data_IF_299349831443
#
_entry.id   IF_299349831443
#
_cell.length_a   1.000
_cell.length_b   1.000
_cell.length_c   1.000
_cell.angle_alpha   90.00
_cell.angle_beta   90.00
_cell.angle_gamma   90.00
#
_symmetry.space_group_name_H-M   'P 1'
#
loop_
_entity.id
_entity.type
_entity.pdbx_description
1 polymer ?
#
# COMPACT_ATOMS: atom_id res chain seq x y z
N UNK A 1 -27.02 -14.60 8.79
CA UNK A 1 -26.06 -15.18 7.66
C UNK A 1 -25.40 -14.39 6.83
N UNK A 2 -24.08 -14.13 6.41
CA UNK A 2 -23.62 -13.12 5.55
C UNK A 2 -23.56 -14.17 4.22
N UNK A 3 -23.81 -12.94 3.30
CA UNK A 3 -24.27 -13.54 1.91
C UNK A 3 -22.72 -13.75 0.89
N UNK A 4 -22.23 -14.40 0.42
CA UNK A 4 -21.38 -13.96 -0.13
C UNK A 4 -21.51 -13.03 -1.83
N UNK A 5 -20.11 -12.28 -1.70
CA UNK A 5 -20.25 -11.17 -2.42
C UNK A 5 -18.89 -11.08 -2.91
N UNK A 6 -18.67 -9.83 -4.14
CA UNK A 6 -17.48 -10.00 -4.80
C UNK A 6 -17.45 -8.10 -4.47
N UNK A 7 -16.19 -7.77 -4.48
CA UNK A 7 -15.38 -6.74 -4.51
C UNK A 7 -14.41 -6.29 -5.02
N UNK A 8 -13.93 -4.85 -5.29
CA UNK A 8 -12.80 -4.63 -5.52
C UNK A 8 -11.86 -3.43 -4.14
N UNK A 9 -12.69 -3.23 -3.30
CA UNK A 9 -12.43 -2.97 -1.93
C UNK A 9 -10.98 -3.37 -1.59
N UNK A 10 -10.13 -2.46 -1.31
CA UNK A 10 -8.48 -2.47 -0.92
C UNK A 10 -8.72 -3.41 0.41
N UNK A 11 -7.72 -4.29 0.62
CA UNK A 11 -7.15 -4.96 2.02
C UNK A 11 -5.97 -5.02 1.63
N UNK A 12 -5.82 -4.68 3.26
CA UNK A 12 -4.19 -5.30 3.32
C UNK A 12 -4.14 -6.68 4.32
N UNK A 13 -2.95 -7.20 4.28
CA UNK A 13 -2.50 -8.55 5.51
C UNK A 13 -2.50 -7.95 6.59
N UNK A 14 -2.13 -6.68 6.56
CA UNK A 14 -1.98 -5.86 8.25
C UNK A 14 -3.33 -5.45 8.68
N UNK A 15 -4.12 -5.49 7.70
CA UNK A 15 -6.09 -5.53 8.58
C UNK A 15 -6.35 -6.26 9.10
N UNK A 16 -5.69 -7.92 8.59
CA UNK A 16 -6.07 -8.75 10.04
C UNK A 16 -5.79 -8.67 11.32
N UNK A 17 -5.32 -7.58 11.53
CA UNK A 17 -4.90 -7.62 13.21
C UNK A 17 -6.09 -7.24 14.00
N UNK A 18 -6.08 -5.66 13.44
CA UNK A 18 -7.37 -4.74 14.10
C UNK A 18 -8.74 -5.04 13.19
N UNK A 19 -8.84 -5.99 12.38
CA UNK A 19 -10.61 -6.80 12.08
C UNK A 19 -10.66 -7.63 13.22
N UNK A 20 -9.28 -8.36 13.63
CA UNK A 20 -9.54 -9.59 14.24
C UNK A 20 -10.23 -9.45 16.21
N UNK A 21 -9.73 -7.65 16.19
CA UNK A 21 -9.25 -7.24 17.58
C UNK A 21 -11.06 -6.78 17.85
N UNK A 22 -11.52 -5.78 16.66
CA UNK A 22 -12.72 -5.39 16.76
C UNK A 22 -13.90 -7.07 16.77
N UNK A 23 -13.21 -8.15 15.96
CA UNK A 23 -14.39 -9.30 16.43
C UNK A 23 -14.52 -9.76 18.32
N UNK A 24 -13.17 -9.46 18.37
CA UNK A 24 -12.93 -9.84 19.99
C UNK A 24 -13.29 -9.02 20.95
N UNK A 25 -14.07 -7.67 20.41
CA UNK A 25 -14.70 -6.68 21.49
C UNK A 25 -13.62 -5.38 21.44
N UNK A 26 -12.38 -4.99 20.69
CA UNK A 26 -11.40 -4.14 20.57
C UNK A 26 -11.18 -3.43 19.82
N UNK A 27 -12.39 -2.72 19.28
CA UNK A 27 -12.72 -1.56 18.51
C UNK A 27 -11.89 -0.43 18.37
N UNK A 28 -11.09 0.42 17.00
CA UNK A 28 -10.72 1.33 16.98
C UNK A 28 -9.36 1.45 18.53
N UNK A 29 -9.67 3.27 18.51
CA UNK A 29 -8.64 3.48 19.89
C UNK A 29 -8.24 2.32 20.75
N UNK A 30 -9.59 1.22 21.38
CA UNK A 30 -8.84 0.68 22.15
C UNK A 30 -7.70 -0.84 21.80
N UNK A 31 -7.52 -1.24 20.61
CA UNK A 31 -6.35 -1.48 19.73
C UNK A 31 -4.49 -0.86 20.04
N UNK A 32 -5.10 0.19 20.65
CA UNK A 32 -3.81 1.28 20.98
C UNK A 32 -3.15 0.78 21.99
N UNK A 33 -4.34 0.57 23.22
CA UNK A 33 -3.67 0.05 24.00
C UNK A 33 -2.95 -1.23 24.56
N UNK A 34 -3.24 -2.02 23.70
CA UNK A 34 -2.83 -3.38 23.60
C UNK A 34 -1.32 -3.77 22.72
N UNK A 35 -0.94 -2.24 22.31
CA UNK A 35 0.50 -3.05 21.92
C UNK A 35 1.38 -1.70 22.46
N UNK A 36 2.31 -1.88 22.38
CA UNK A 36 3.23 -0.66 23.07
C UNK A 36 3.01 1.18 22.33
N UNK A 37 2.88 2.18 22.77
CA UNK A 37 2.96 3.49 22.04
C UNK A 37 3.88 3.51 21.61
N UNK A 38 5.06 2.79 20.97
CA UNK A 38 6.09 3.09 20.27
C UNK A 38 5.80 2.75 18.88
N UNK A 39 4.68 1.63 18.81
CA UNK A 39 4.22 0.81 17.59
C UNK A 39 3.17 1.74 16.91
N UNK A 40 3.16 1.68 15.71
CA UNK A 40 2.61 2.13 14.56
C UNK A 40 1.70 0.99 14.20
N UNK A 41 0.15 0.97 13.83
CA UNK A 41 -0.94 -0.19 13.41
C UNK A 41 -0.81 0.51 12.00
N UNK A 42 -0.44 -0.02 11.15
CA UNK A 42 -0.86 0.58 9.58
C UNK A 42 -1.92 -0.52 9.10
N UNK A 43 -2.67 -1.46 10.01
CA UNK A 43 -3.60 -2.02 9.23
C UNK A 43 -5.16 -1.09 9.77
N UNK A 44 -5.94 -1.68 9.32
CA UNK A 44 -7.22 -1.16 9.59
C UNK A 44 -7.93 -1.94 9.21
N UNK A 45 -9.58 -1.50 10.48
CA UNK A 45 -10.33 -2.52 11.00
C UNK A 45 -10.72 -2.39 9.62
N UNK A 46 -11.70 -3.73 8.97
CA UNK A 46 -12.49 -3.98 8.08
C UNK A 46 -13.34 -5.04 8.38
N UNK A 47 -14.38 -5.08 9.81
CA UNK A 47 -15.43 -5.47 10.49
C UNK A 47 -16.40 -5.04 9.20
N UNK A 48 -16.14 -3.86 9.38
CA UNK A 48 -17.80 -3.46 8.41
C UNK A 48 -17.50 -3.95 6.94
N UNK A 49 -16.52 -4.30 6.56
CA UNK A 49 -16.45 -4.01 4.99
C UNK A 49 -17.07 -6.02 4.95
N UNK A 50 -16.68 -6.73 5.82
CA UNK A 50 -16.66 -7.88 5.94
C UNK A 50 -17.79 -8.63 6.32
N UNK A 51 -18.62 -7.74 7.54
CA UNK A 51 -20.04 -8.49 7.62
C UNK A 51 -21.37 -7.22 7.37
N UNK A 52 -20.99 -6.54 6.54
CA UNK A 52 -21.93 -5.78 5.77
C UNK A 52 -22.40 -6.14 4.65
N UNK A 53 -24.02 -6.09 4.62
CA UNK A 53 -24.39 -6.46 3.58
C UNK A 53 -24.22 -5.58 2.18
N UNK A 54 -23.71 -4.33 2.26
CA UNK A 54 -22.89 -3.59 1.33
C UNK A 54 -21.78 -2.73 1.64
N UNK A 55 -20.63 -3.23 2.50
CA UNK A 55 -19.76 -2.98 2.82
C UNK A 55 -18.81 -2.48 1.97
N UNK A 56 -18.27 -1.26 2.42
CA UNK A 56 -17.19 -0.62 1.66
C UNK A 56 -15.60 -1.09 2.13
N UNK A 57 -14.43 -1.00 1.68
CA UNK A 57 -12.97 -1.25 2.20
C UNK A 57 -12.77 0.29 3.07
N UNK A 58 -12.53 0.29 4.21
CA UNK A 58 -12.20 1.41 4.95
C UNK A 58 -11.00 1.97 4.87
N UNK A 59 -9.99 0.98 4.07
CA UNK A 59 -9.06 1.30 3.73
C UNK A 59 -9.09 2.32 2.43
N UNK A 60 -8.42 3.88 2.85
CA UNK A 60 -8.40 4.60 1.98
C UNK A 60 -6.60 4.21 0.55
N UNK A 61 -5.82 3.69 1.65
CA UNK A 61 -4.49 3.42 0.56
C UNK A 61 -3.87 2.92 1.15
N UNK A 62 -2.74 2.41 0.16
CA UNK A 62 -1.90 1.18 0.48
C UNK A 62 -1.08 1.55 0.30
N UNK A 63 0.32 0.82 1.11
CA UNK A 63 1.48 1.79 0.88
C UNK A 63 2.60 0.39 0.59
N UNK A 64 3.44 0.22 -0.89
CA UNK A 64 4.31 -0.33 -0.93
C UNK A 64 5.51 -0.21 -0.93
N UNK A 65 6.15 -1.64 0.02
CA UNK A 65 7.55 -1.41 -0.30
C UNK A 65 8.45 -2.10 -1.08
N UNK A 66 9.37 -1.48 -1.46
CA UNK A 66 10.57 -2.43 -1.50
C UNK A 66 11.63 -2.24 -1.17
N UNK A 67 11.88 -3.37 0.05
CA UNK A 67 12.69 -3.77 0.94
C UNK A 67 12.12 -2.88 2.23
N UNK A 68 13.06 -1.44 2.75
CA UNK A 68 13.13 -1.03 3.48
C UNK A 68 12.72 0.60 2.82
N UNK A 69 12.17 0.58 1.55
CA UNK A 69 11.95 1.61 0.68
C UNK A 69 10.53 2.02 0.48
N UNK A 70 9.86 3.14 0.68
CA UNK A 70 8.83 3.04 0.40
C UNK A 70 8.49 3.25 -1.35
N UNK A 71 8.13 2.65 -1.75
CA UNK A 71 8.27 2.43 -3.31
C UNK A 71 6.83 3.30 -4.16
N UNK A 72 5.82 3.06 -3.67
CA UNK A 72 4.63 3.10 -3.80
C UNK A 72 3.40 3.32 -3.48
N UNK A 73 2.51 4.10 -3.72
CA UNK A 73 1.19 4.34 -3.31
C UNK A 73 0.22 3.75 -4.03
N UNK A 74 -0.82 3.51 -3.72
CA UNK A 74 -2.50 3.05 -4.23
C UNK A 74 -3.48 4.02 -3.90
N UNK A 75 -4.25 4.91 -4.29
CA UNK A 75 -5.32 5.18 -3.45
C UNK A 75 -6.35 4.95 -4.90
N UNK A 76 -7.63 4.02 -4.71
CA UNK A 76 -8.81 3.81 -5.02
C UNK A 76 -7.68 3.25 -6.33
N UNK A 77 -8.40 3.12 -7.68
CA UNK A 77 -7.89 2.44 -9.22
C UNK A 77 -6.23 3.65 -9.39
N UNK A 78 -6.03 3.90 -8.43
CA UNK A 78 -4.24 4.61 -9.16
C UNK A 78 -3.39 4.20 -8.36
N UNK A 79 -2.48 3.68 -8.70
CA UNK A 79 -1.02 3.85 -8.35
C UNK A 79 0.07 4.46 -8.57
N UNK A 80 1.01 4.69 -7.54
CA UNK A 80 2.27 6.32 -7.91
C UNK A 80 2.96 5.09 -7.44
N UNK A 81 4.15 5.06 -8.42
CA UNK A 81 6.06 4.91 -8.28
C UNK A 81 6.23 5.91 -7.94
N UNK A 82 7.11 5.81 -7.42
CA UNK A 82 8.42 6.58 -7.01
C UNK A 82 9.68 5.35 -7.04
N UNK A 83 9.83 4.38 -6.74
CA UNK A 83 10.38 3.83 -6.79
C UNK A 83 10.53 2.34 -7.22
N UNK A 84 11.09 2.14 -8.54
CA UNK A 84 10.89 0.59 -9.38
C UNK A 84 11.61 -0.34 -9.37
N UNK A 85 11.97 -1.42 -9.90
CA UNK A 85 12.82 -2.94 -9.74
C UNK A 85 12.77 -2.75 -11.73
N UNK A 86 13.98 -2.20 -11.99
CA UNK A 86 14.04 -3.14 -13.63
C UNK A 86 15.14 -4.18 -13.61
N UNK A 87 13.84 -5.12 -13.81
CA UNK A 87 14.68 -6.69 -13.62
C UNK A 87 15.76 -6.80 -14.81
N UNK A 88 15.75 -6.19 -16.05
CA UNK A 88 16.65 -6.90 -17.41
C UNK A 88 17.59 -5.22 -17.34
N UNK A 89 17.79 -4.50 -16.18
CA UNK A 89 18.98 -3.55 -16.43
C UNK A 89 20.23 -3.86 -16.97
N UNK A 90 20.81 -5.01 -16.82
CA UNK A 90 21.99 -5.23 -16.89
C UNK A 90 22.23 -6.94 -17.34
N UNK A 91 21.17 -7.59 -17.35
CA UNK A 91 20.75 -9.56 -17.79
C UNK A 91 19.51 -9.49 -18.62
N UNK A 92 19.52 -9.49 -19.92
CA UNK A 92 18.42 -9.61 -20.85
C UNK A 92 17.89 -10.47 -20.75
N UNK A 93 18.60 -11.77 -20.42
CA UNK A 93 17.86 -13.39 -20.18
C UNK A 93 18.15 -13.77 -19.21
N UNK A 94 17.08 -14.98 -18.80
CA UNK A 94 17.28 -15.91 -17.95
C UNK A 94 16.08 -15.73 -16.94
N UNK A 95 15.70 -16.27 -15.65
CA UNK A 95 14.99 -15.87 -14.64
C UNK A 95 15.64 -14.77 -14.18
N UNK A 96 14.52 -13.73 -14.42
CA UNK A 96 14.27 -12.70 -13.32
C UNK A 96 13.13 -12.37 -12.23
N UNK A 97 13.14 -11.76 -11.56
CA UNK A 97 12.13 -11.68 -10.35
C UNK A 97 12.69 -10.52 -9.58
N UNK A 98 11.94 -10.57 -8.22
CA UNK A 98 11.98 -9.37 -6.84
C UNK A 98 13.16 -9.15 -6.49
N UNK A 99 14.48 -10.10 -6.82
CA UNK A 99 15.50 -9.59 -6.20
C UNK A 99 16.89 -9.25 -7.23
N UNK A 100 16.76 -9.17 -8.66
CA UNK A 100 17.31 -9.06 -9.87
C UNK A 100 16.91 -7.46 -10.46
N UNK A 101 18.20 -7.32 -11.34
CA UNK A 101 18.04 -6.06 -12.06
C UNK A 101 18.50 -5.14 -11.24
N UNK A 102 17.93 -3.79 -11.21
CA UNK A 102 18.49 -2.62 -10.75
C UNK A 102 17.59 -2.03 -9.82
N UNK A 103 17.53 -1.49 -9.25
CA UNK A 103 16.26 0.15 -8.42
C UNK A 103 16.77 0.96 -8.53
N UNK A 104 15.79 1.50 -9.18
CA UNK A 104 15.78 3.10 -9.64
C UNK A 104 14.96 3.99 -9.21
N UNK A 105 15.20 5.34 -9.00
CA UNK A 105 13.62 6.45 -8.57
C UNK A 105 13.05 6.61 -9.89
N UNK A 106 11.90 6.62 -10.10
CA UNK A 106 11.23 7.57 -11.20
C UNK A 106 11.41 9.11 -11.05
N UNK A 107 10.44 9.10 -12.53
CA UNK A 107 10.83 11.29 -12.67
C UNK A 107 9.32 11.77 -12.41
N UNK A 108 8.49 11.20 -11.80
CA UNK A 108 7.40 11.62 -10.95
C UNK A 108 6.28 11.67 -11.77
N UNK A 109 6.03 10.79 -13.04
CA UNK A 109 4.40 10.55 -13.63
C UNK A 109 4.69 9.02 -13.72
N UNK A 110 4.73 7.85 -12.88
CA UNK A 110 5.10 6.57 -13.04
C UNK A 110 3.30 6.53 -12.44
N UNK A 111 2.24 6.93 -13.18
CA UNK A 111 1.08 6.81 -12.50
C UNK A 111 0.20 5.76 -13.39
N UNK A 112 -0.56 4.81 -12.88
CA UNK A 112 -1.19 3.47 -13.43
C UNK A 112 -2.39 3.52 -12.82
N UNK A 113 -3.79 3.63 -13.86
CA UNK A 113 -4.96 2.89 -13.49
C UNK A 113 -4.93 1.39 -13.63
N UNK A 114 -5.44 0.69 -12.13
CA UNK A 114 -5.17 -0.48 -12.23
C UNK A 114 -6.78 -1.43 -12.31
N UNK A 115 -7.27 -0.52 -12.44
CA UNK A 115 -9.11 -0.98 -12.68
C UNK A 115 -9.01 -1.07 -14.36
N UNK A 116 -7.95 -0.60 -15.42
CA UNK A 116 -8.11 -0.59 -16.88
C UNK A 116 -6.85 -1.21 -16.91
N UNK A 117 -5.88 -1.29 -16.05
CA UNK A 117 -4.31 -1.44 -16.91
C UNK A 117 -3.81 -2.16 -15.29
N UNK A 118 -4.08 -3.32 -15.09
CA UNK A 118 -3.66 -4.34 -14.17
C UNK A 118 -2.00 -5.06 -13.85
N UNK A 119 -1.45 -4.39 -15.21
CA UNK A 119 -0.34 -5.22 -15.89
C UNK A 119 0.48 -4.07 -15.69
N UNK A 120 -0.20 -2.42 -15.43
CA UNK A 120 0.92 -1.41 -15.41
C UNK A 120 1.78 -1.38 -16.35
N UNK A 121 1.29 -1.80 -17.33
CA UNK A 121 2.00 -1.43 -19.03
C UNK A 121 1.54 -0.24 -19.63
N UNK A 122 1.10 0.77 -19.07
CA UNK A 122 0.59 1.94 -19.60
C UNK A 122 0.63 3.09 -18.58
N UNK A 123 1.45 3.91 -18.56
CA UNK A 123 1.80 5.38 -17.35
C UNK A 123 0.58 6.09 -17.46
N UNK A 124 -0.23 6.36 -17.17
CA UNK A 124 -1.34 7.60 -17.09
C UNK A 124 -1.04 8.99 -16.68
N UNK A 125 0.04 9.47 -15.87
CA UNK A 125 0.02 10.06 -15.16
C UNK A 125 0.13 11.59 -15.73
N UNK A 126 0.58 11.95 -16.91
CA UNK A 126 1.08 12.93 -17.71
C UNK A 126 -0.53 13.21 -17.95
N UNK A 127 -1.18 12.46 -18.11
CA UNK A 127 -2.81 13.07 -18.61
C UNK A 127 -3.32 12.72 -17.41
N UNK A 128 -2.92 12.46 -16.91
CA UNK A 128 -4.36 12.80 -15.53
C UNK A 128 -3.22 13.37 -14.07
N UNK A 129 -2.72 14.34 -14.31
CA UNK A 129 -1.31 14.68 -13.32
C UNK A 129 -2.52 15.29 -12.05
N UNK A 130 -3.54 16.11 -11.91
CA UNK A 130 -4.58 16.52 -10.48
C UNK A 130 -4.81 15.26 -9.85
N UNK A 131 -4.73 13.89 -10.49
CA UNK A 131 -4.52 12.66 -9.53
C UNK A 131 -3.30 12.38 -9.00
N UNK A 132 -2.34 12.57 -9.22
CA UNK A 132 -0.84 12.75 -8.62
C UNK A 132 -0.86 13.58 -7.18
N UNK A 133 -1.74 14.54 -6.98
CA UNK A 133 -1.82 15.46 -6.12
C UNK A 133 -2.30 14.54 -4.99
N UNK A 134 -3.46 14.25 -4.57
CA UNK A 134 -4.11 13.10 -3.65
C UNK A 134 -3.02 11.83 -3.16
N UNK A 135 -2.38 11.41 -4.22
CA UNK A 135 -1.34 10.31 -4.25
C UNK A 135 -0.17 10.95 -3.32
N UNK A 136 1.00 11.74 -3.98
CA UNK A 136 1.98 12.74 -3.41
C UNK A 136 1.51 12.99 -1.91
N UNK A 137 0.61 13.15 -1.64
CA UNK A 137 0.28 13.86 -0.60
C UNK A 137 0.10 12.69 0.62
N UNK A 138 -0.64 11.48 -0.26
CA UNK A 138 -0.97 10.91 1.03
C UNK A 138 0.62 9.88 0.70
N UNK A 139 1.46 9.85 0.15
CA UNK A 139 3.13 9.18 0.68
C UNK A 139 3.59 10.20 1.65
N UNK A 140 3.36 11.29 1.37
CA UNK A 140 4.34 12.50 1.95
C UNK A 140 3.60 12.22 3.50
N UNK A 141 2.22 12.21 3.74
CA UNK A 141 2.05 11.48 5.12
C UNK A 141 2.27 10.80 5.58
N UNK A 142 2.25 9.71 4.97
CA UNK A 142 2.84 8.14 5.37
C UNK A 142 4.31 8.20 5.59
N UNK A 143 4.96 8.83 5.08
CA UNK A 143 6.83 9.45 5.46
C UNK A 143 6.78 9.71 6.73
N UNK A 144 5.83 11.27 6.55
CA UNK A 144 5.83 11.78 8.88
C UNK A 144 5.99 10.85 9.91
N UNK A 145 4.68 9.59 9.21
CA UNK A 145 4.60 8.88 10.17
C UNK A 145 5.61 7.69 10.54
N UNK A 146 6.51 6.96 9.40
CA UNK A 146 7.93 6.61 9.27
C UNK A 146 8.68 7.41 9.58
N UNK A 147 8.67 8.58 9.87
CA UNK A 147 9.82 9.22 10.74
C UNK A 147 9.74 9.31 12.22
N UNK A 148 8.08 9.05 12.86
CA UNK A 148 7.82 9.32 14.38
C UNK A 148 7.62 8.09 14.57
N UNK A 149 7.58 6.73 13.79
CA UNK A 149 7.92 4.88 14.19
C UNK A 149 8.81 4.76 12.98
N UNK A 150 10.11 4.52 13.12
CA UNK A 150 10.73 4.26 12.27
C UNK A 150 10.67 2.92 12.38
N UNK A 151 10.47 2.29 11.19
CA UNK A 151 11.18 0.34 10.88
C UNK A 151 12.26 0.15 11.97
N UNK A 152 11.78 -1.17 12.58
CA UNK A 152 12.73 -1.83 13.42
C UNK A 152 13.88 -2.58 12.64
N UNK A 153 13.26 -3.32 11.48
CA UNK A 153 14.42 -3.69 10.90
C UNK A 153 14.49 -2.87 9.56
N UNK A 154 15.69 -2.11 9.50
CA UNK A 154 16.05 -1.41 8.04
C UNK A 154 17.76 -2.52 7.45
N UNK A 155 16.83 -3.26 5.74
CA UNK A 155 18.03 -3.44 5.04
C UNK A 155 19.24 -2.39 5.10
N UNK A 156 19.88 -2.18 5.93
CA UNK A 156 21.07 -1.35 5.42
C UNK A 156 21.95 -2.00 3.53
N UNK A 157 21.38 -0.76 2.55
CA UNK A 157 21.97 -0.88 1.51
C UNK A 157 23.13 0.17 1.26
N UNK A 158 24.47 -0.34 1.70
CA UNK A 158 25.71 0.34 1.70
C UNK A 158 25.83 1.43 0.53
#
# INVERSE_FOLDING_TARGET
>A
MIQPRKSDGIVDLADLFPTALDLAGHPGAKVANLVPKTTFIDGVDQTSFFLGTNGQSNRKAEHYFLNGKLAAVRMDEFKYHVLIQQPYAYTQSGYQGGFTGTVMQTAGSSVFNLYTDPQESDSIGVRHIPMGVPLQTEMHAYMEILKKYPPRAQIKSD
#
